data_IF_756651535588
#
_entry.id   IF_756651535588
#
_cell.length_a   1.000
_cell.length_b   1.000
_cell.length_c   1.000
_cell.angle_alpha   90.00
_cell.angle_beta   90.00
_cell.angle_gamma   90.00
#
_symmetry.space_group_name_H-M   'P 1'
#
loop_
_entity.id
_entity.type
_entity.pdbx_description
1 polymer ?
#
# COMPACT_ATOMS: atom_id res chain seq x y z
N UNK A 1 -37.55 -66.60 4.53
CA UNK A 1 -39.32 -65.97 4.11
C UNK A 1 -38.50 -65.10 3.18
N UNK A 2 -38.44 -65.12 2.00
CA UNK A 2 -38.71 -64.70 0.79
C UNK A 2 -39.63 -63.19 0.97
N UNK A 3 -39.84 -62.47 -0.29
CA UNK A 3 -39.65 -62.08 -1.24
C UNK A 3 -39.36 -60.90 -2.00
N UNK A 4 -37.95 -60.39 -2.76
CA UNK A 4 -38.06 -60.70 -4.36
C UNK A 4 -38.72 -59.36 -5.10
N UNK A 5 -37.97 -58.84 -5.45
CA UNK A 5 -38.29 -58.09 -7.27
C UNK A 5 -38.93 -57.28 -7.06
N UNK A 6 -39.43 -55.93 -8.06
CA UNK A 6 -39.01 -55.80 -9.27
C UNK A 6 -38.48 -54.46 -9.78
N UNK A 7 -37.27 -54.86 -10.80
CA UNK A 7 -36.80 -53.81 -11.84
C UNK A 7 -38.29 -53.29 -13.05
N UNK A 8 -37.56 -52.15 -12.92
CA UNK A 8 -38.42 -51.85 -14.66
C UNK A 8 -37.03 -50.58 -15.15
N UNK A 9 -36.37 -50.95 -16.14
CA UNK A 9 -35.93 -50.44 -17.12
C UNK A 9 -36.47 -49.17 -18.06
N UNK A 10 -36.55 -48.31 -18.89
CA UNK A 10 -36.21 -47.91 -20.26
C UNK A 10 -36.33 -46.22 -20.34
N UNK A 11 -35.87 -45.53 -20.85
CA UNK A 11 -35.10 -45.62 -22.24
C UNK A 11 -34.27 -44.54 -21.92
N UNK A 12 -33.02 -44.37 -23.01
CA UNK A 12 -32.52 -44.19 -23.83
C UNK A 12 -33.00 -42.92 -24.75
N UNK A 13 -32.55 -41.55 -25.10
CA UNK A 13 -32.97 -40.87 -26.15
C UNK A 13 -31.36 -39.75 -25.93
N UNK A 14 -31.08 -40.10 -26.94
CA UNK A 14 -29.19 -39.12 -27.35
C UNK A 14 -30.37 -38.26 -28.74
N UNK A 15 -29.54 -37.05 -29.03
CA UNK A 15 -29.50 -35.78 -29.27
C UNK A 15 -30.07 -35.29 -30.59
N UNK A 16 -30.59 -34.38 -30.74
CA UNK A 16 -30.95 -33.41 -32.37
C UNK A 16 -30.08 -32.29 -32.26
N UNK A 17 -28.91 -32.25 -33.04
CA UNK A 17 -28.16 -30.90 -33.64
C UNK A 17 -29.41 -29.89 -33.81
N UNK A 18 -29.32 -28.67 -34.41
CA UNK A 18 -30.04 -28.25 -34.99
C UNK A 18 -28.76 -26.99 -35.51
N UNK A 19 -29.09 -27.00 -37.06
CA UNK A 19 -27.55 -26.13 -37.89
C UNK A 19 -28.17 -25.09 -38.17
N UNK A 20 -27.52 -24.05 -38.05
CA UNK A 20 -27.59 -23.27 -39.31
C UNK A 20 -29.01 -22.26 -39.60
N UNK A 21 -29.30 -21.33 -39.61
CA UNK A 21 -29.77 -20.18 -40.71
C UNK A 21 -29.04 -18.83 -40.82
N UNK A 22 -28.61 -19.03 -42.09
CA UNK A 22 -28.42 -17.32 -42.32
C UNK A 22 -29.84 -16.64 -43.28
N UNK A 23 -29.63 -15.54 -42.87
CA UNK A 23 -30.69 -14.81 -43.32
C UNK A 23 -29.96 -13.22 -43.52
N UNK A 24 -29.41 -12.77 -44.54
CA UNK A 24 -28.90 -11.68 -45.30
C UNK A 24 -30.24 -10.53 -45.85
N UNK A 25 -30.11 -9.38 -45.29
CA UNK A 25 -30.76 -8.79 -45.97
C UNK A 25 -30.20 -7.12 -45.85
N UNK A 26 -29.66 -6.86 -47.14
CA UNK A 26 -29.23 -6.46 -48.18
C UNK A 26 -30.59 -4.80 -48.63
N UNK A 27 -30.12 -3.55 -47.86
CA UNK A 27 -31.18 -2.92 -48.03
C UNK A 27 -30.34 -1.63 -48.26
N UNK A 28 -30.37 -1.56 -50.03
CA UNK A 28 -29.58 -0.44 -50.65
C UNK A 28 -30.00 1.07 -50.92
N UNK A 29 -29.42 1.98 -49.84
CA UNK A 29 -30.16 3.44 -50.19
C UNK A 29 -29.30 4.29 -50.86
N UNK A 30 -29.82 4.75 -52.08
CA UNK A 30 -29.56 5.55 -52.80
C UNK A 30 -29.43 7.20 -51.91
N UNK A 31 -28.11 8.02 -52.10
CA UNK A 31 -28.42 9.18 -52.08
C UNK A 31 -27.64 9.79 -53.53
N UNK A 32 -28.11 10.58 -53.68
CA UNK A 32 -27.99 11.37 -55.17
C UNK A 32 -27.23 12.54 -55.18
N UNK A 33 -25.92 12.76 -55.63
CA UNK A 33 -24.83 13.49 -55.67
C UNK A 33 -25.10 14.93 -56.64
N UNK A 34 -25.93 15.71 -56.61
CA UNK A 34 -25.81 16.71 -57.52
C UNK A 34 -24.41 17.64 -57.46
N UNK A 35 -23.90 16.91 -58.76
CA UNK A 35 -22.12 17.93 -58.79
C UNK A 35 -23.10 19.54 -59.65
N UNK A 36 -22.88 20.61 -58.88
CA UNK A 36 -23.07 22.14 -59.59
C UNK A 36 -21.61 22.20 -59.71
N UNK A 37 -21.35 22.82 -61.00
CA UNK A 37 -19.83 23.53 -61.54
C UNK A 37 -20.07 24.48 -61.70
N UNK A 38 -19.62 25.72 -60.94
CA UNK A 38 -19.36 27.08 -60.86
C UNK A 38 -18.26 27.31 -61.30
N UNK A 39 -17.67 27.65 -62.85
CA UNK A 39 -16.29 28.49 -63.55
C UNK A 39 -16.54 29.78 -62.42
N UNK A 40 -15.67 30.11 -62.23
CA UNK A 40 -15.39 31.11 -61.86
C UNK A 40 -13.69 31.69 -61.84
N UNK A 41 -13.41 32.14 -62.45
CA UNK A 41 -11.91 32.93 -63.23
C UNK A 41 -10.85 33.69 -62.08
N UNK A 42 -9.54 32.92 -62.27
CA UNK A 42 -8.15 33.12 -62.16
C UNK A 42 -8.17 34.47 -61.70
N UNK A 43 -7.73 35.57 -60.57
CA UNK A 43 -7.10 36.52 -59.93
C UNK A 43 -6.30 35.85 -59.07
N UNK A 44 -4.72 35.83 -59.53
CA UNK A 44 -4.06 35.56 -58.63
C UNK A 44 -3.70 37.07 -57.25
N UNK A 45 -3.45 36.62 -55.95
CA UNK A 45 -3.30 37.62 -54.92
C UNK A 45 -1.70 37.33 -54.86
N UNK A 46 -1.23 38.29 -54.52
CA UNK A 46 0.49 38.18 -53.89
C UNK A 46 0.67 37.64 -52.51
N UNK A 47 1.46 36.76 -52.01
CA UNK A 47 1.37 36.57 -50.84
C UNK A 47 2.74 37.19 -50.26
N UNK A 48 1.99 38.09 -49.54
CA UNK A 48 2.37 38.69 -48.14
C UNK A 48 2.80 37.63 -47.27
N UNK A 49 3.44 36.82 -47.05
CA UNK A 49 4.00 36.35 -45.76
C UNK A 49 4.26 37.23 -44.03
N UNK A 50 2.80 37.39 -43.38
CA UNK A 50 2.48 37.68 -42.17
C UNK A 50 3.66 36.30 -41.38
N UNK A 51 4.58 36.05 -41.32
CA UNK A 51 4.78 35.62 -39.68
C UNK A 51 3.95 35.83 -38.74
N UNK A 52 2.79 34.98 -38.42
CA UNK A 52 2.12 35.45 -37.00
C UNK A 52 3.03 34.13 -36.01
N UNK A 53 3.53 34.93 -34.69
CA UNK A 53 4.47 33.86 -33.82
C UNK A 53 2.75 33.08 -33.65
N UNK A 54 3.14 31.47 -33.49
CA UNK A 54 2.50 30.69 -32.56
C UNK A 54 2.79 31.10 -31.74
N UNK A 55 1.50 31.61 -30.37
CA UNK A 55 1.85 31.88 -29.17
C UNK A 55 1.12 30.24 -28.65
N UNK A 56 1.84 29.49 -28.73
CA UNK A 56 1.85 28.05 -27.65
C UNK A 56 2.11 28.86 -26.18
N UNK A 57 0.50 29.17 -25.89
CA UNK A 57 0.71 29.61 -24.50
C UNK A 57 1.92 28.71 -23.63
N UNK A 58 2.80 29.37 -23.13
CA UNK A 58 4.18 28.75 -22.09
C UNK A 58 2.91 28.27 -20.50
N UNK A 59 3.06 27.14 -20.14
CA UNK A 59 2.99 26.54 -19.62
C UNK A 59 2.64 27.27 -18.54
N UNK A 60 1.89 28.18 -17.74
CA UNK A 60 2.25 28.65 -16.73
C UNK A 60 2.81 28.01 -15.55
N UNK A 61 4.14 28.95 -15.45
CA UNK A 61 4.96 28.24 -14.06
C UNK A 61 4.40 28.13 -13.31
N UNK A 62 4.60 26.98 -12.43
CA UNK A 62 3.40 26.74 -11.46
C UNK A 62 4.42 27.50 -10.27
N UNK A 63 3.28 28.52 -9.42
CA UNK A 63 3.64 29.45 -8.42
C UNK A 63 4.35 29.03 -7.03
N UNK A 64 5.53 28.51 -6.94
CA UNK A 64 5.92 27.94 -6.39
C UNK A 64 5.77 28.87 -4.73
N UNK A 65 5.58 29.82 -5.01
CA UNK A 65 5.54 30.82 -3.91
C UNK A 65 5.05 30.93 -2.48
N UNK A 66 3.30 30.52 -2.80
CA UNK A 66 2.42 30.09 -2.15
C UNK A 66 2.80 28.74 -0.81
N UNK A 67 2.62 27.31 -1.96
CA UNK A 67 3.29 26.21 -1.12
C UNK A 67 3.44 25.12 -2.01
N UNK A 68 4.20 24.52 -1.76
CA UNK A 68 5.09 23.12 -2.71
C UNK A 68 3.87 21.65 -2.16
N UNK A 69 2.91 21.18 -3.52
CA UNK A 69 2.04 20.61 -3.57
C UNK A 69 2.79 19.26 -3.43
N UNK A 70 2.20 18.45 -2.24
CA UNK A 70 2.64 17.16 -2.29
C UNK A 70 1.91 15.95 -2.26
N UNK A 71 1.29 15.05 -3.01
CA UNK A 71 0.33 14.49 -2.91
C UNK A 71 0.27 13.19 -1.69
N UNK A 72 -0.65 12.79 -1.33
CA UNK A 72 -1.44 11.96 -0.12
C UNK A 72 -1.85 11.15 -0.50
N UNK A 73 -1.92 9.65 -1.02
CA UNK A 73 -2.70 8.58 -1.79
C UNK A 73 -2.56 7.41 -0.62
N UNK A 74 -4.02 7.46 -0.11
CA UNK A 74 -4.15 6.74 1.12
C UNK A 74 -5.34 6.07 0.93
N UNK A 75 -6.01 5.01 1.43
CA UNK A 75 -7.47 4.24 1.20
C UNK A 75 -8.29 4.54 2.93
N UNK A 76 -8.81 5.82 3.13
CA UNK A 76 -9.48 6.10 3.92
C UNK A 76 -10.80 5.91 3.94
N UNK A 77 -11.25 5.00 3.23
CA UNK A 77 -12.91 4.17 2.90
C UNK A 77 -12.47 2.38 2.90
N UNK A 78 -12.96 1.63 3.66
CA UNK A 78 -12.77 0.56 3.12
C UNK A 78 -11.68 -0.25 4.53
N UNK A 79 -11.42 -1.34 4.05
CA UNK A 79 -11.00 -2.84 5.35
C UNK A 79 -9.27 -2.34 5.56
N UNK A 80 -8.90 -1.62 4.75
CA UNK A 80 -7.36 -0.86 4.75
C UNK A 80 -7.69 0.72 5.64
N UNK A 81 -8.95 1.07 5.64
CA UNK A 81 -9.18 2.53 6.64
C UNK A 81 -8.31 2.05 8.24
N UNK A 82 -8.24 1.04 8.57
CA UNK A 82 -7.84 1.33 9.90
C UNK A 82 -5.98 1.49 9.72
N UNK A 83 -5.46 1.26 8.72
CA UNK A 83 -3.80 1.56 8.38
C UNK A 83 -3.90 2.94 8.02
N UNK A 84 -4.64 3.05 6.79
CA UNK A 84 -4.63 4.21 6.32
C UNK A 84 -4.72 5.69 7.33
N UNK A 85 -5.90 5.54 8.47
CA UNK A 85 -5.91 6.63 9.58
C UNK A 85 -4.64 6.83 10.31
N UNK A 86 -3.95 5.79 10.32
CA UNK A 86 -2.29 6.09 11.51
C UNK A 86 -1.71 6.70 9.96
N UNK A 87 -1.47 6.35 8.99
CA UNK A 87 -1.01 7.13 8.02
C UNK A 87 -0.78 8.47 7.61
N UNK A 88 -2.64 8.82 7.58
CA UNK A 88 -2.92 10.32 7.38
C UNK A 88 -2.40 11.24 8.64
N UNK A 89 -2.50 10.37 9.55
CA UNK A 89 -2.22 11.31 11.22
C UNK A 89 -0.80 11.16 11.09
N UNK A 90 0.19 10.53 10.63
CA UNK A 90 1.91 10.75 10.27
C UNK A 90 1.83 11.57 9.27
N UNK A 91 1.31 12.18 8.43
CA UNK A 91 1.32 12.95 7.38
C UNK A 91 1.02 14.28 7.73
N UNK A 92 -0.04 14.27 8.40
CA UNK A 92 -0.65 15.62 8.80
C UNK A 92 0.41 16.18 9.91
N UNK A 93 1.17 15.62 11.06
CA UNK A 93 2.13 15.88 11.59
C UNK A 93 3.10 16.44 11.12
N UNK A 94 3.36 15.62 9.82
CA UNK A 94 4.72 15.62 9.42
C UNK A 94 4.35 17.26 8.53
N UNK A 95 3.70 17.38 7.77
CA UNK A 95 3.06 18.77 7.29
C UNK A 95 3.62 19.88 8.08
N UNK A 96 2.86 19.64 9.45
CA UNK A 96 2.67 20.68 10.84
C UNK A 96 4.44 20.72 11.19
N UNK A 97 4.95 19.44 11.37
CA UNK A 97 6.37 19.91 11.84
C UNK A 97 7.44 20.58 10.93
N UNK A 98 7.31 20.24 9.72
CA UNK A 98 8.00 20.88 8.93
C UNK A 98 7.49 22.37 8.76
N UNK A 99 6.82 22.31 8.43
CA UNK A 99 6.44 23.98 8.10
C UNK A 99 6.35 25.39 9.19
N UNK A 100 5.96 24.49 10.67
CA UNK A 100 6.59 25.25 12.03
C UNK A 100 8.18 25.65 12.10
N UNK A 101 8.66 25.28 11.15
CA UNK A 101 10.54 25.02 10.71
C UNK A 101 10.37 25.99 10.15
N UNK A 102 9.40 26.54 8.61
CA UNK A 102 10.12 27.10 8.12
C UNK A 102 9.97 26.56 6.64
N UNK A 103 9.21 24.98 6.59
CA UNK A 103 8.98 24.33 5.52
C UNK A 103 9.87 24.28 4.94
N UNK A 104 10.46 24.19 2.93
CA UNK A 104 11.52 24.57 2.38
C UNK A 104 11.86 25.47 1.89
N UNK A 105 12.86 25.46 2.93
CA UNK A 105 14.09 27.49 2.83
C UNK A 105 12.50 28.40 2.73
N UNK A 106 11.95 28.74 3.69
CA UNK A 106 10.60 29.52 3.46
C UNK A 106 9.48 29.42 3.20
N UNK A 107 9.64 28.36 1.85
CA UNK A 107 8.05 27.80 1.29
C UNK A 107 7.86 26.98 2.42
N UNK A 108 6.17 26.62 2.51
CA UNK A 108 5.69 25.99 3.05
C UNK A 108 5.17 24.92 2.38
N UNK A 109 4.73 23.67 2.55
CA UNK A 109 4.39 22.50 2.05
C UNK A 109 2.95 22.27 2.17
N UNK A 110 2.70 21.80 1.48
CA UNK A 110 0.66 21.82 1.43
C UNK A 110 0.74 20.22 0.73
N UNK A 111 0.02 19.44 1.92
CA UNK A 111 -0.61 17.61 1.86
C UNK A 111 -1.15 17.87 0.75
N UNK A 112 -1.89 17.04 -0.39
CA UNK A 112 -2.79 17.00 -1.43
C UNK A 112 -3.36 16.15 -0.90
N UNK A 113 -4.84 15.44 -0.31
CA UNK A 113 -5.30 14.26 0.27
C UNK A 113 -5.77 13.71 -0.94
N UNK A 114 -5.86 12.69 -1.52
CA UNK A 114 -7.18 11.52 -2.24
C UNK A 114 -6.99 10.51 -1.81
N UNK A 115 -8.38 10.53 -1.56
CA UNK A 115 -9.04 8.75 -1.01
C UNK A 115 -9.01 7.79 -2.21
N UNK A 116 -7.68 6.64 -2.26
CA UNK A 116 -8.00 5.80 -2.89
C UNK A 116 -9.00 4.73 -2.85
N UNK A 117 -9.90 4.72 -2.08
CA UNK A 117 -11.02 3.50 -1.88
C UNK A 117 -10.69 2.26 -1.67
N UNK A 118 -9.72 1.85 -1.55
CA UNK A 118 -8.68 0.80 -1.16
C UNK A 118 -9.12 -0.50 -2.79
N UNK A 119 -9.27 -0.18 -3.59
CA UNK A 119 -9.02 -1.09 -4.95
C UNK A 119 -8.67 -0.06 -5.55
N UNK A 120 -7.81 -0.94 -6.84
CA UNK A 120 -6.73 -0.73 -7.88
C UNK A 120 -7.52 0.93 -8.62
N UNK A 121 -8.81 0.70 -9.32
CA UNK A 121 -9.23 1.78 -9.44
C UNK A 121 -9.34 3.29 -8.94
N UNK A 122 -9.51 2.88 -7.80
CA UNK A 122 -9.89 4.35 -7.00
C UNK A 122 -8.43 4.48 -6.72
N UNK A 123 -7.19 4.05 -6.43
CA UNK A 123 -6.23 4.12 -6.89
C UNK A 123 -5.46 5.01 -8.06
N UNK A 124 -5.93 4.41 -8.78
CA UNK A 124 -5.65 4.86 -10.33
C UNK A 124 -6.19 6.26 -10.80
N UNK A 125 -7.32 6.62 -10.02
CA UNK A 125 -8.12 7.87 -10.34
C UNK A 125 -7.63 8.57 -9.16
N UNK A 126 -6.73 8.55 -7.86
CA UNK A 126 -6.18 9.31 -7.23
C UNK A 126 -5.22 9.75 -7.48
N UNK A 127 -4.29 8.94 -8.25
CA UNK A 127 -2.80 9.38 -9.12
C UNK A 127 -3.58 10.28 -10.02
N UNK A 128 -3.98 9.65 -10.79
CA UNK A 128 -3.88 10.44 -12.38
C UNK A 128 -4.43 11.89 -11.99
N UNK A 129 -5.95 12.00 -10.67
CA UNK A 129 -6.01 13.38 -10.06
C UNK A 129 -5.13 14.63 -9.22
N UNK A 130 -4.32 13.44 -8.68
CA UNK A 130 -2.58 14.27 -8.17
C UNK A 130 -1.77 14.57 -9.19
N UNK A 131 -1.78 13.91 -10.10
CA UNK A 131 -0.74 14.32 -11.32
C UNK A 131 -1.03 15.59 -11.91
N UNK A 132 -2.39 15.23 -12.95
CA UNK A 132 -2.98 16.03 -13.78
C UNK A 132 -3.84 17.14 -13.47
N UNK A 133 -4.33 17.29 -12.53
CA UNK A 133 -5.58 18.69 -11.91
C UNK A 133 -4.39 19.13 -10.88
N UNK A 134 -4.26 18.39 -9.75
CA UNK A 134 -3.64 19.34 -8.80
C UNK A 134 -2.06 19.57 -8.79
N UNK A 135 -1.31 18.63 -9.46
CA UNK A 135 -0.09 18.99 -10.13
C UNK A 135 1.11 18.65 -9.11
N UNK A 136 0.96 17.89 -8.16
CA UNK A 136 1.71 17.54 -6.72
C UNK A 136 3.40 17.75 -7.80
N UNK A 137 3.96 17.60 -6.92
CA UNK A 137 5.74 17.30 -6.76
C UNK A 137 6.10 16.07 -6.35
N UNK A 138 5.13 15.52 -6.10
CA UNK A 138 5.71 13.74 -5.88
C UNK A 138 4.33 13.53 -5.01
N UNK A 139 4.57 12.07 -4.50
CA UNK A 139 2.69 11.60 -3.83
C UNK A 139 3.52 10.58 -2.78
N UNK A 140 3.43 10.05 -1.75
CA UNK A 140 2.95 9.80 -0.61
C UNK A 140 1.47 8.80 -0.60
N UNK A 141 2.57 7.67 -0.72
CA UNK A 141 1.05 6.38 -0.57
C UNK A 141 1.80 5.31 -1.72
N UNK A 142 0.63 4.44 -2.61
CA UNK A 142 -0.97 4.03 -1.92
C UNK A 142 -1.11 3.11 -0.55
N UNK A 143 -1.74 3.23 -0.16
CA UNK A 143 -1.99 2.50 1.13
C UNK A 143 -1.76 1.16 1.23
N UNK A 144 -2.00 0.03 0.23
CA UNK A 144 -1.40 -1.25 -0.23
C UNK A 144 -0.99 -1.82 -1.10
N UNK A 145 0.00 -3.13 -1.24
CA UNK A 145 0.63 -3.28 -2.70
C UNK A 145 0.15 -3.37 -3.36
N UNK A 146 -1.16 -4.09 -3.71
CA UNK A 146 -2.14 -3.89 -4.73
C UNK A 146 -2.01 -2.75 -5.62
N UNK A 147 -2.46 -1.78 -5.02
CA UNK A 147 -2.74 -0.53 -5.35
C UNK A 147 -1.54 -0.05 -5.83
N UNK A 148 -0.27 -0.40 -5.62
CA UNK A 148 0.86 0.19 -5.84
C UNK A 148 1.30 -0.31 -7.36
N UNK A 149 0.94 -2.06 -7.27
CA UNK A 149 1.45 -2.37 -8.65
C UNK A 149 0.28 -1.82 -9.44
N UNK A 150 -0.88 -1.07 -9.70
CA UNK A 150 -1.83 -0.82 -10.20
C UNK A 150 -1.51 0.92 -10.66
N UNK A 151 -0.99 2.16 -9.97
CA UNK A 151 -1.03 2.98 -9.52
C UNK A 151 -0.04 3.55 -10.19
N UNK A 152 1.51 2.77 -9.12
CA UNK A 152 2.58 3.65 -9.45
C UNK A 152 3.12 3.70 -10.54
N UNK A 153 2.88 2.68 -11.92
CA UNK A 153 2.87 2.55 -13.13
C UNK A 153 2.66 4.32 -14.07
N UNK A 154 1.59 4.68 -13.46
CA UNK A 154 0.79 5.90 -13.88
C UNK A 154 2.08 6.78 -13.54
N UNK A 155 2.33 7.44 -12.04
CA UNK A 155 3.30 8.00 -11.60
C UNK A 155 4.57 8.16 -12.11
N UNK A 156 5.15 6.46 -12.44
CA UNK A 156 6.61 6.29 -13.28
C UNK A 156 6.55 6.88 -15.02
N UNK A 157 5.39 6.77 -15.52
CA UNK A 157 5.24 7.69 -16.99
C UNK A 157 5.32 8.82 -16.57
N UNK A 158 4.70 9.32 -16.00
CA UNK A 158 4.60 10.47 -15.97
C UNK A 158 5.79 11.48 -15.01
N UNK A 159 6.11 10.64 -14.71
CA UNK A 159 8.07 10.91 -13.80
C UNK A 159 7.43 11.69 -12.90
N UNK A 160 6.78 11.58 -11.72
CA UNK A 160 6.24 11.42 -10.62
C UNK A 160 7.02 10.84 -9.86
N UNK A 161 7.60 11.43 -8.71
CA UNK A 161 8.16 10.83 -7.65
C UNK A 161 7.19 9.89 -6.37
N UNK A 162 7.41 8.80 -6.27
CA UNK A 162 6.45 8.38 -5.51
C UNK A 162 7.01 7.83 -4.43
N UNK A 163 7.21 8.21 -3.07
CA UNK A 163 7.58 7.32 -1.83
C UNK A 163 6.09 6.06 -1.22
N UNK A 164 6.43 5.26 -0.91
CA UNK A 164 5.54 4.18 -0.32
C UNK A 164 5.55 4.32 1.05
N UNK A 165 4.82 4.28 1.77
CA UNK A 165 4.76 4.20 3.08
C UNK A 165 4.50 3.02 4.15
N UNK A 166 3.79 2.55 2.91
CA UNK A 166 2.88 1.17 3.58
C UNK A 166 3.22 -0.20 2.52
N UNK A 167 3.96 -0.17 1.52
CA UNK A 167 4.08 -0.91 0.85
C UNK A 167 4.88 -2.16 1.21
N UNK A 168 5.10 -3.01 0.96
CA UNK A 168 6.12 -4.22 1.63
C UNK A 168 6.25 -5.22 0.56
N UNK A 169 5.22 -5.69 -0.43
CA UNK A 169 5.54 -6.47 -1.15
C UNK A 169 6.61 -6.93 -1.76
N UNK A 170 7.63 -7.58 -2.41
CA UNK A 170 8.06 -7.80 -3.49
C UNK A 170 7.88 -7.44 -5.06
N UNK A 171 8.61 -6.41 -5.18
CA UNK A 171 8.57 -5.99 -7.12
C UNK A 171 8.17 -4.49 -6.97
N UNK A 172 7.87 -3.65 -5.57
CA UNK A 172 7.47 -2.45 -5.89
C UNK A 172 8.22 -0.90 -6.31
N UNK A 173 9.61 -1.66 -5.76
CA UNK A 173 10.45 -0.63 -6.43
C UNK A 173 10.91 -0.56 -7.91
N UNK A 174 11.26 -2.02 -8.02
CA UNK A 174 11.39 -2.07 -9.69
C UNK A 174 9.97 -1.95 -10.47
N UNK A 175 8.94 -1.26 -10.17
CA UNK A 175 7.84 -0.93 -11.38
C UNK A 175 8.60 0.09 -12.09
N UNK A 176 9.60 1.59 -11.23
CA UNK A 176 10.20 1.99 -12.13
C UNK A 176 10.95 3.13 -11.41
N UNK A 177 11.74 4.13 -11.92
CA UNK A 177 13.05 4.88 -11.73
C UNK A 177 12.36 5.87 -10.49
N UNK A 178 10.93 6.12 -10.50
CA UNK A 178 10.44 7.15 -9.78
C UNK A 178 9.44 6.79 -8.84
N UNK A 179 9.76 5.18 -8.55
CA UNK A 179 9.30 4.36 -7.41
C UNK A 179 10.02 4.18 -6.10
N UNK A 180 9.97 4.74 -5.10
CA UNK A 180 10.77 4.77 -3.87
C UNK A 180 10.14 3.69 -2.90
N UNK A 181 9.98 3.64 -1.83
CA UNK A 181 9.39 3.15 -0.87
C UNK A 181 10.22 3.15 0.57
N UNK A 182 10.08 3.64 1.77
CA UNK A 182 10.54 3.75 3.34
C UNK A 182 9.69 3.03 4.20
N UNK A 183 8.56 2.02 3.57
CA UNK A 183 8.24 0.77 4.11
C UNK A 183 9.13 -0.24 4.05
N UNK A 184 10.06 -0.78 4.89
CA UNK A 184 11.22 -2.29 4.68
C UNK A 184 10.64 -3.11 3.82
N UNK A 185 11.07 -3.95 3.22
CA UNK A 185 10.39 -5.36 2.43
C UNK A 185 10.39 -6.10 3.66
N UNK A 186 9.25 -7.04 3.22
CA UNK A 186 8.59 -7.89 4.37
C UNK A 186 9.57 -9.24 4.68
N UNK A 187 10.52 -9.55 3.47
CA UNK A 187 11.45 -10.41 3.60
C UNK A 187 12.57 -10.32 4.84
N UNK A 188 12.65 -9.18 5.00
CA UNK A 188 13.65 -8.49 6.27
C UNK A 188 12.55 -8.45 7.67
N UNK A 189 11.24 -8.11 7.38
CA UNK A 189 10.74 -8.40 8.65
C UNK A 189 10.41 -9.41 9.39
N UNK A 190 9.35 -10.49 8.16
CA UNK A 190 9.16 -11.24 8.64
C UNK A 190 9.35 -12.50 9.87
N UNK A 191 10.80 -12.68 8.81
CA UNK A 191 11.44 -13.96 9.93
C UNK A 191 12.15 -13.69 10.93
N UNK A 192 11.94 -12.29 11.50
CA UNK A 192 12.29 -12.35 12.78
C UNK A 192 11.10 -12.52 13.59
N UNK A 193 9.61 -12.56 13.18
CA UNK A 193 8.36 -12.91 13.96
C UNK A 193 9.17 -14.33 14.21
N UNK A 194 9.20 -15.25 13.63
CA UNK A 194 9.10 -16.71 13.20
C UNK A 194 10.55 -16.85 14.66
N UNK A 195 11.37 -16.42 14.75
CA UNK A 195 12.93 -16.53 15.36
C UNK A 195 12.39 -16.10 16.46
N UNK A 196 11.59 -14.99 17.01
CA UNK A 196 10.79 -14.67 18.21
C UNK A 196 10.17 -15.80 19.01
N UNK A 197 9.56 -15.69 17.94
CA UNK A 197 8.36 -17.48 18.69
C UNK A 197 8.79 -18.61 18.75
N UNK A 198 9.67 -18.94 17.85
CA UNK A 198 11.05 -19.98 18.45
C UNK A 198 11.60 -19.35 19.60
N UNK A 199 12.07 -18.41 19.97
CA UNK A 199 13.16 -18.11 21.33
C UNK A 199 12.50 -17.96 22.49
N UNK A 200 11.12 -17.91 22.46
CA UNK A 200 9.87 -17.83 23.37
C UNK A 200 9.61 -19.24 23.96
N UNK A 201 9.29 -20.18 22.91
CA UNK A 201 8.53 -21.73 22.88
C UNK A 201 9.87 -22.30 22.25
N UNK A 202 10.57 -22.69 22.32
CA UNK A 202 11.62 -24.06 21.75
C UNK A 202 10.96 -25.52 21.58
N UNK A 203 9.82 -25.43 21.74
CA UNK A 203 8.74 -26.76 21.35
C UNK A 203 7.54 -26.70 20.49
N UNK A 204 7.85 -25.27 19.41
CA UNK A 204 7.28 -25.38 18.52
C UNK A 204 7.58 -25.95 17.40
N UNK A 205 6.98 -27.51 16.47
CA UNK A 205 7.54 -28.01 15.57
C UNK A 205 6.38 -27.78 14.11
N UNK A 206 4.72 -27.55 14.93
CA UNK A 206 3.60 -27.57 13.74
C UNK A 206 3.50 -26.50 13.66
N UNK A 207 3.27 -25.93 12.38
CA UNK A 207 2.74 -24.51 12.28
C UNK A 207 1.83 -24.74 11.26
N UNK A 208 0.50 -23.63 11.32
CA UNK A 208 -0.70 -23.23 10.76
C UNK A 208 -0.25 -22.40 10.03
N UNK A 209 -0.75 -21.87 9.02
CA UNK A 209 -0.43 -20.54 8.21
C UNK A 209 -1.33 -20.21 7.44
N UNK A 210 -2.37 -19.11 8.01
CA UNK A 210 -3.42 -18.14 7.54
C UNK A 210 -3.05 -17.44 6.96
N UNK A 211 -3.71 -16.70 5.24
CA UNK A 211 -3.47 -15.49 4.41
C UNK A 211 -4.68 -14.87 4.28
N UNK A 212 -5.10 -14.06 3.45
CA UNK A 212 -5.75 -13.57 2.79
C UNK A 212 -5.33 -13.36 1.31
N UNK A 213 -5.88 -13.86 0.08
CA UNK A 213 -5.26 -14.42 -1.07
C UNK A 213 -5.61 -13.43 -2.31
N UNK A 214 -6.27 -13.05 -2.00
CA UNK A 214 -6.83 -12.34 -2.95
C UNK A 214 -6.32 -10.32 -2.41
N UNK A 215 -5.01 -10.46 -1.98
CA UNK A 215 -3.85 -9.64 -1.87
C UNK A 215 -2.93 -9.93 -2.21
N UNK A 216 -1.89 -8.54 -2.64
CA UNK A 216 -0.45 -8.75 -2.70
C UNK A 216 0.26 -8.69 -2.18
N UNK A 217 0.09 -8.07 -0.81
CA UNK A 217 1.16 -7.71 0.40
C UNK A 217 1.01 -8.90 0.87
N UNK A 218 -0.24 -9.74 1.28
CA UNK A 218 -0.68 -11.14 2.10
C UNK A 218 -0.09 -12.15 1.45
N UNK A 219 -0.16 -12.45 0.48
CA UNK A 219 0.43 -13.30 -0.38
C UNK A 219 1.75 -13.51 -0.86
N UNK A 220 2.29 -11.89 -1.02
CA UNK A 220 4.20 -12.01 -0.63
C UNK A 220 4.39 -12.27 0.69
N UNK A 221 3.50 -11.72 1.60
CA UNK A 221 4.35 -11.93 3.20
C UNK A 221 4.15 -13.46 3.36
N UNK A 222 3.20 -14.38 3.34
CA UNK A 222 3.17 -15.22 3.05
C UNK A 222 3.83 -16.51 2.58
N UNK A 223 4.47 -16.04 1.40
CA UNK A 223 5.93 -16.69 0.45
C UNK A 223 7.04 -16.80 1.66
N UNK A 224 7.14 -15.12 2.06
CA UNK A 224 8.02 -15.06 2.98
C UNK A 224 8.00 -16.25 4.43
N UNK A 225 6.90 -15.92 5.21
CA UNK A 225 6.79 -16.91 6.07
C UNK A 225 7.01 -18.33 5.77
N UNK A 226 6.74 -18.62 5.13
CA UNK A 226 6.53 -20.20 4.26
C UNK A 226 8.14 -20.69 4.58
N UNK A 227 8.78 -19.83 3.70
CA UNK A 227 10.35 -19.95 3.78
C UNK A 227 11.23 -19.73 5.42
N UNK A 228 10.42 -18.81 5.43
CA UNK A 228 11.27 -18.56 7.06
C UNK A 228 11.20 -19.74 8.19
N UNK A 229 9.79 -19.75 8.23
CA UNK A 229 9.30 -21.61 9.27
C UNK A 229 10.18 -22.97 8.12
N UNK A 230 10.50 -23.03 7.02
CA UNK A 230 10.84 -24.04 6.99
C UNK A 230 12.31 -24.04 7.12
N UNK A 231 13.12 -22.38 6.89
CA UNK A 231 14.18 -22.69 7.17
C UNK A 231 14.64 -22.65 8.68
N UNK A 232 13.67 -22.67 9.54
CA UNK A 232 13.65 -23.20 10.85
C UNK A 232 13.51 -24.37 11.07
N UNK A 233 13.53 -25.53 10.58
CA UNK A 233 13.04 -27.01 10.28
C UNK A 233 11.53 -27.37 10.97
N UNK A 234 10.69 -26.27 10.99
CA UNK A 234 9.28 -26.37 11.35
C UNK A 234 8.45 -27.20 10.15
N UNK A 235 7.34 -27.63 10.59
CA UNK A 235 6.85 -28.11 9.70
C UNK A 235 5.55 -27.72 9.49
N UNK A 236 4.93 -26.89 8.00
CA UNK A 236 3.75 -26.43 7.83
C UNK A 236 2.78 -27.36 7.57
N UNK A 237 2.17 -27.47 8.44
CA UNK A 237 1.17 -28.67 8.43
C UNK A 237 -0.36 -28.51 7.97
N UNK A 238 -0.45 -27.18 7.29
CA UNK A 238 -1.51 -26.71 6.46
C UNK A 238 -1.15 -25.23 6.20
N UNK A 239 -2.00 -24.69 4.96
CA UNK A 239 -1.94 -23.25 4.52
C UNK A 239 -3.52 -22.90 4.10
N UNK A 240 -4.20 -22.20 5.30
CA UNK A 240 -5.82 -22.08 5.26
C UNK A 240 -5.75 -20.27 4.40
N UNK A 241 -6.84 -20.43 3.20
CA UNK A 241 -6.90 -19.15 2.33
C UNK A 241 -8.10 -18.50 2.89
N UNK A 242 -8.27 -17.31 2.67
CA UNK A 242 -9.77 -16.62 3.17
C UNK A 242 -9.25 -15.13 2.50
N UNK A 243 -10.53 -14.49 2.27
CA UNK A 243 -10.87 -13.00 1.67
C UNK A 243 -10.48 -11.97 2.52
N UNK A 244 -9.98 -10.91 2.06
CA UNK A 244 -10.02 -9.50 3.19
C UNK A 244 -11.42 -9.32 3.79
N UNK A 245 -11.92 -9.40 2.82
CA UNK A 245 -13.48 -8.97 3.33
C UNK A 245 -14.42 -10.34 3.86
N UNK A 246 -13.58 -11.38 4.33
CA UNK A 246 -14.38 -12.39 5.00
C UNK A 246 -14.43 -11.96 6.79
N UNK A 247 -15.28 -12.54 6.98
CA UNK A 247 -15.95 -12.09 8.64
C UNK A 247 -15.78 -13.44 9.35
N UNK A 248 -16.33 -14.65 8.72
CA UNK A 248 -16.76 -16.22 9.18
C UNK A 248 -15.04 -16.81 8.84
N UNK A 249 -14.42 -17.61 9.75
CA UNK A 249 -13.07 -18.39 9.50
C UNK A 249 -13.37 -19.53 10.36
N UNK A 250 -14.29 -20.04 10.65
CA UNK A 250 -14.64 -21.41 11.48
C UNK A 250 -14.21 -22.20 10.46
N UNK A 251 -14.30 -22.66 9.35
CA UNK A 251 -14.33 -23.80 8.74
C UNK A 251 -12.68 -24.15 8.48
N UNK A 252 -11.60 -22.64 8.17
CA UNK A 252 -10.56 -22.20 8.03
C UNK A 252 -9.43 -22.95 9.87
N UNK A 253 -10.19 -22.46 10.60
CA UNK A 253 -10.12 -22.45 11.88
C UNK A 253 -10.02 -24.22 12.13
N UNK A 254 -11.26 -24.66 12.14
CA UNK A 254 -11.32 -25.58 12.24
C UNK A 254 -10.77 -26.88 11.44
N UNK A 255 -10.53 -26.76 10.48
CA UNK A 255 -8.98 -27.47 9.24
C UNK A 255 -7.81 -27.83 10.11
N UNK A 256 -7.05 -26.29 10.79
CA UNK A 256 -6.10 -25.87 11.31
C UNK A 256 -5.66 -26.87 12.37
N UNK A 257 -7.20 -26.55 13.85
CA UNK A 257 -7.26 -27.34 14.73
C UNK A 257 -7.24 -28.53 14.63
N UNK A 258 -7.92 -29.12 14.38
CA UNK A 258 -7.88 -30.63 13.64
C UNK A 258 -6.06 -31.47 13.75
N UNK A 259 -5.46 -30.51 13.17
CA UNK A 259 -3.73 -30.54 12.99
C UNK A 259 -3.15 -30.54 14.08
N UNK A 260 -3.61 -29.77 14.88
CA UNK A 260 -2.88 -29.50 16.40
C UNK A 260 -1.56 -28.74 16.05
N UNK A 261 -1.18 -27.45 15.29
CA UNK A 261 -0.46 -26.67 15.58
C UNK A 261 0.11 -26.01 16.67
N UNK A 262 1.42 -26.09 16.31
CA UNK A 262 2.08 -25.27 17.95
C UNK A 262 1.74 -23.99 17.87
N UNK A 263 2.18 -22.99 16.62
CA UNK A 263 1.81 -22.23 16.19
C UNK A 263 1.10 -21.89 15.18
N UNK A 264 0.60 -20.62 15.04
CA UNK A 264 -0.65 -20.20 14.03
C UNK A 264 0.40 -19.24 13.34
N UNK A 265 0.55 -18.77 12.32
CA UNK A 265 0.71 -17.59 11.42
C UNK A 265 -0.05 -17.14 10.77
N UNK A 266 -0.78 -15.60 11.38
CA UNK A 266 -1.57 -14.98 10.37
C UNK A 266 -1.09 -13.72 9.48
N UNK A 267 -1.35 -14.14 8.24
CA UNK A 267 -1.00 -12.71 6.93
C UNK A 267 -2.35 -12.45 6.59
N UNK A 268 -2.52 -10.73 7.58
CA UNK A 268 -4.01 -10.53 6.95
C UNK A 268 -3.64 -8.72 7.17
N UNK A 269 -5.02 -8.10 6.99
CA UNK A 269 -5.22 -7.13 7.31
C UNK A 269 -5.64 -7.21 9.07
N UNK A 270 -5.77 -5.56 9.54
CA UNK A 270 -6.52 -5.35 10.49
C UNK A 270 -7.19 -5.88 11.22
N UNK A 271 -8.93 -5.77 9.93
CA UNK A 271 -10.26 -6.03 10.19
C UNK A 271 -9.97 -8.13 9.99
N UNK A 272 -9.75 -8.39 8.82
CA UNK A 272 -9.83 -9.42 8.76
C UNK A 272 -9.38 -10.74 9.54
N UNK A 273 -7.55 -10.11 9.78
CA UNK A 273 -6.58 -10.85 10.61
C UNK A 273 -6.99 -10.90 12.08
N UNK A 274 -7.35 -9.60 12.53
CA UNK A 274 -8.28 -9.70 13.60
C UNK A 274 -9.30 -10.52 14.01
N UNK A 275 -10.04 -10.49 13.43
CA UNK A 275 -11.37 -11.30 13.29
C UNK A 275 -11.15 -12.67 13.65
N UNK A 276 -9.80 -13.36 12.26
CA UNK A 276 -9.77 -14.40 12.61
C UNK A 276 -8.72 -15.07 13.74
N UNK A 277 -7.99 -14.10 14.89
CA UNK A 277 -7.56 -14.22 15.50
C UNK A 277 -8.33 -14.26 16.88
N UNK A 278 -9.58 -13.52 16.79
CA UNK A 278 -10.64 -13.70 17.48
C UNK A 278 -11.76 -15.11 17.47
N UNK A 279 -11.74 -15.12 16.43
CA UNK A 279 -12.09 -16.79 16.29
C UNK A 279 -11.30 -17.93 16.47
N UNK A 280 -10.22 -17.90 16.69
CA UNK A 280 -9.33 -18.67 17.07
C UNK A 280 -8.81 -19.26 18.56
N UNK A 281 -9.20 -17.87 18.72
CA UNK A 281 -8.79 -18.23 20.14
C UNK A 281 -10.50 -18.52 20.48
N UNK A 282 -11.69 -18.20 20.33
CA UNK A 282 -12.97 -18.49 21.20
C UNK A 282 -12.93 -19.75 20.92
N UNK A 283 -12.58 -20.30 19.42
CA UNK A 283 -12.40 -21.50 18.92
C UNK A 283 -11.17 -22.71 20.24
N UNK A 284 -10.79 -21.93 21.26
CA UNK A 284 -9.89 -22.90 21.94
C UNK A 284 -8.56 -22.93 21.85
N UNK A 285 -8.00 -22.42 20.96
CA UNK A 285 -6.18 -22.09 20.72
C UNK A 285 -6.02 -21.55 21.70
N UNK A 286 -4.86 -21.60 22.26
CA UNK A 286 -3.92 -21.46 23.28
C UNK A 286 -2.65 -21.53 22.86
N UNK A 287 -2.21 -21.57 21.85
CA UNK A 287 -1.12 -21.63 21.22
C UNK A 287 -0.30 -20.35 20.81
N UNK A 288 0.81 -20.31 20.32
CA UNK A 288 1.66 -19.05 20.02
C UNK A 288 1.05 -18.54 18.28
N UNK A 289 0.68 -17.15 18.47
CA UNK A 289 0.47 -16.46 17.12
C UNK A 289 1.33 -15.51 16.49
N UNK A 290 1.74 -15.39 15.40
CA UNK A 290 2.67 -14.67 14.73
C UNK A 290 1.72 -14.09 14.51
N UNK A 291 1.53 -12.55 13.75
CA UNK A 291 1.05 -11.91 13.10
C UNK A 291 1.72 -11.39 11.85
N UNK A 292 1.30 -11.61 10.59
CA UNK A 292 1.96 -10.38 9.51
C UNK A 292 2.16 -8.71 10.08
N UNK A 293 2.69 -8.17 9.04
CA UNK A 293 2.73 -6.78 9.02
C UNK A 293 1.20 -5.88 8.86
N UNK A 294 0.44 -6.42 8.21
CA UNK A 294 -0.87 -5.73 8.13
C UNK A 294 -2.03 -5.86 9.26
N UNK A 295 -1.21 -6.64 10.49
CA UNK A 295 -1.65 -6.38 11.98
C UNK A 295 -1.01 -5.72 12.98
N UNK A 296 0.05 -4.78 12.62
CA UNK A 296 1.01 -4.23 12.90
C UNK A 296 0.48 -2.59 13.74
N UNK A 297 -0.60 -2.55 13.63
CA UNK A 297 -1.60 -1.25 14.10
C UNK A 297 -2.20 -1.65 15.56
N UNK A 298 -2.23 -0.33 16.39
CA UNK A 298 -3.16 -0.23 17.55
C UNK A 298 -4.83 -0.30 17.40
N UNK A 299 -5.22 -0.18 15.64
CA UNK A 299 -6.53 -0.41 15.67
C UNK A 299 -6.85 -1.95 15.51
N UNK A 300 -6.06 -2.73 15.67
CA UNK A 300 -6.72 -4.15 15.80
C UNK A 300 -7.35 -4.25 17.35
N UNK A 301 -6.64 -3.32 18.14
CA UNK A 301 -7.62 -4.46 19.82
C UNK A 301 -8.63 -3.69 20.03
N UNK A 302 -9.57 -3.02 19.25
CA UNK A 302 -10.92 -2.55 18.94
C UNK A 302 -11.57 -4.44 18.16
N UNK A 303 -11.19 -4.92 17.33
CA UNK A 303 -11.29 -6.08 16.38
C UNK A 303 -10.82 -7.50 17.27
N UNK A 304 -10.06 -7.89 18.06
CA UNK A 304 -9.73 -9.17 18.69
C UNK A 304 -9.80 -8.66 20.31
N UNK A 305 -9.87 -7.45 20.35
CA UNK A 305 -9.96 -7.23 22.03
C UNK A 305 -9.27 -7.96 22.90
N UNK A 306 -9.48 -8.33 23.98
CA UNK A 306 -8.88 -9.30 25.13
C UNK A 306 -7.79 -10.57 24.43
N UNK A 307 -8.56 -10.98 23.21
CA UNK A 307 -8.28 -12.08 22.44
C UNK A 307 -6.68 -11.79 21.94
N UNK A 308 -6.58 -10.44 21.61
CA UNK A 308 -5.14 -10.09 21.02
C UNK A 308 -3.86 -10.31 21.86
N UNK A 309 -4.47 -10.25 23.08
CA UNK A 309 -2.79 -10.79 24.10
C UNK A 309 -1.84 -11.66 23.53
N UNK A 310 -0.87 -11.50 23.78
CA UNK A 310 0.03 -12.23 23.60
C UNK A 310 0.73 -12.48 22.53
N UNK A 311 -0.16 -11.98 20.99
CA UNK A 311 0.48 -12.08 20.03
C UNK A 311 2.06 -11.29 19.38
N UNK A 312 2.71 -12.18 18.66
CA UNK A 312 4.18 -11.56 18.38
C UNK A 312 3.85 -10.93 16.61
N UNK A 313 4.63 -9.76 16.87
CA UNK A 313 4.60 -9.11 15.39
C UNK A 313 5.84 -8.68 15.48
N UNK A 314 6.81 -8.74 14.14
CA UNK A 314 7.89 -8.03 13.95
C UNK A 314 7.42 -6.71 13.54
N UNK A 315 8.23 -5.72 13.77
CA UNK A 315 8.50 -4.07 13.03
C UNK A 315 9.34 -3.44 12.96
N UNK A 316 8.92 -2.59 11.77
CA UNK A 316 10.27 -1.69 11.64
C UNK A 316 10.16 -0.40 12.03
N UNK A 317 9.61 -0.46 13.35
CA UNK A 317 9.72 1.24 14.28
C UNK A 317 9.60 1.06 15.62
N UNK A 318 9.87 1.55 16.82
CA UNK A 318 9.64 1.81 17.57
C UNK A 318 10.08 2.91 18.06
N UNK A 319 8.66 3.57 19.07
CA UNK A 319 8.47 4.61 19.72
C UNK A 319 9.55 5.23 20.98
N UNK A 320 10.39 4.20 21.17
CA UNK A 320 11.44 4.02 21.80
C UNK A 320 12.86 3.69 21.46
N UNK A 321 12.90 3.73 20.32
CA UNK A 321 14.22 4.06 19.25
C UNK A 321 15.10 5.58 19.94
N UNK A 322 16.11 5.44 19.64
CA UNK A 322 17.10 6.84 19.96
C UNK A 322 16.78 8.11 18.29
N UNK A 323 17.00 8.64 19.22
CA UNK A 323 17.09 9.64 18.23
C UNK A 323 16.04 11.15 18.40
N UNK A 324 16.54 12.57 18.00
CA UNK A 324 15.77 13.81 18.43
C UNK A 324 14.55 13.35 17.32
N UNK A 325 14.55 13.13 16.22
CA UNK A 325 13.38 13.66 15.15
C UNK A 325 12.15 12.36 15.78
N UNK A 326 12.94 11.16 15.89
CA UNK A 326 11.75 10.19 16.47
C UNK A 326 10.84 11.20 17.84
N UNK A 327 11.97 11.45 19.14
CA UNK A 327 11.29 12.14 19.91
C UNK A 327 10.53 13.16 19.51
N UNK A 328 10.81 13.93 18.80
CA UNK A 328 9.64 15.03 18.19
C UNK A 328 9.04 14.38 17.60
N UNK A 329 8.91 13.75 16.76
CA UNK A 329 7.46 12.96 16.03
C UNK A 329 6.84 12.38 17.20
N UNK A 330 7.42 11.43 18.13
CA UNK A 330 7.02 10.78 19.26
C UNK A 330 5.57 12.14 19.72
N UNK A 331 6.64 13.03 20.33
CA UNK A 331 6.05 14.36 21.13
C UNK A 331 4.76 14.70 21.02
N UNK A 332 5.00 15.03 19.29
CA UNK A 332 3.79 15.58 18.77
C UNK A 332 2.42 14.35 18.53
N UNK A 333 2.81 13.26 18.38
CA UNK A 333 1.98 12.50 18.04
C UNK A 333 1.25 11.78 19.43
N UNK A 334 1.61 12.02 20.13
CA UNK A 334 0.87 11.69 21.34
C UNK A 334 0.09 12.76 22.72
N UNK A 335 0.78 13.74 22.12
CA UNK A 335 0.36 15.15 22.04
C UNK A 335 -1.13 15.56 21.75
N UNK A 336 -1.43 15.58 20.30
CA UNK A 336 -2.19 15.09 19.37
C UNK A 336 -3.27 13.90 19.79
N UNK A 337 -2.70 12.46 19.86
CA UNK A 337 -3.74 11.45 19.88
C UNK A 337 -3.85 10.99 21.12
N UNK A 338 -3.10 11.09 22.13
CA UNK A 338 -2.76 10.38 23.73
C UNK A 338 -2.58 9.19 23.48
N UNK A 339 -2.03 8.65 22.91
CA UNK A 339 -1.64 7.46 22.18
C UNK A 339 -0.24 7.29 21.59
N UNK A 340 1.21 6.22 22.08
CA UNK A 340 2.15 6.13 21.52
C UNK A 340 1.65 5.92 19.82
N UNK A 341 2.80 6.46 19.00
CA UNK A 341 2.58 6.27 17.33
C UNK A 341 2.84 5.31 16.81
N UNK A 342 1.75 4.56 16.04
CA UNK A 342 2.19 3.03 15.09
C UNK A 342 3.31 3.47 14.31
N UNK A 343 3.66 2.50 14.06
CA UNK A 343 4.89 1.82 12.62
C UNK A 343 4.15 2.45 11.84
N UNK A 344 3.17 2.98 10.99
CA UNK A 344 2.26 3.11 10.07
C UNK A 344 2.09 5.20 10.22
N UNK A 345 2.07 5.43 10.75
CA UNK A 345 2.01 6.73 11.42
C UNK A 345 3.91 7.48 11.11
N UNK A 346 4.88 6.62 11.58
CA UNK A 346 6.65 7.31 11.50
C UNK A 346 6.73 6.73 10.22
N UNK A 347 5.87 5.64 9.68
CA UNK A 347 6.46 5.58 7.97
C UNK A 347 6.52 6.76 6.89
N UNK A 348 4.70 7.01 7.51
CA UNK A 348 4.23 8.29 6.66
C UNK A 348 4.92 9.32 6.97
N UNK A 349 5.01 9.56 8.31
CA UNK A 349 5.72 10.92 8.67
C UNK A 349 7.31 11.38 7.94
N UNK A 350 8.17 9.85 7.68
CA UNK A 350 8.85 9.75 7.34
C UNK A 350 9.31 10.26 5.67
N UNK A 351 8.03 9.05 5.38
CA UNK A 351 7.66 9.61 3.63
C UNK A 351 8.21 10.96 3.25
N UNK A 352 7.14 11.86 4.28
CA UNK A 352 6.72 13.47 3.93
C UNK A 352 8.38 13.86 4.38
N UNK A 353 9.37 13.79 5.41
CA UNK A 353 10.49 14.07 5.98
C UNK A 353 11.60 14.05 5.04
N UNK A 354 11.72 12.91 4.00
CA UNK A 354 12.27 12.70 2.57
C UNK A 354 12.19 13.85 1.35
N UNK A 355 10.39 13.86 1.28
CA UNK A 355 10.36 14.95 0.60
C UNK A 355 11.12 16.21 0.85
N UNK A 356 10.71 16.71 1.70
CA UNK A 356 10.91 18.15 2.22
C UNK A 356 12.39 18.15 2.42
N UNK A 357 13.46 17.11 2.82
CA UNK A 357 14.68 17.13 3.21
C UNK A 357 15.35 17.36 1.63
N UNK A 358 14.97 16.63 0.82
CA UNK A 358 15.50 16.49 -0.67
C UNK A 358 15.17 17.64 -1.63
N UNK A 359 13.94 18.19 -1.25
CA UNK A 359 13.57 19.82 -1.73
C UNK A 359 14.25 20.83 -1.39
N UNK A 360 14.78 20.78 0.12
CA UNK A 360 15.98 21.59 0.81
C UNK A 360 16.86 21.82 0.22
N UNK A 361 17.81 20.24 0.10
CA UNK A 361 18.54 19.94 -0.43
C UNK A 361 18.87 20.06 -2.34
N UNK A 362 17.54 20.51 -2.88
CA UNK A 362 17.44 20.89 -4.24
C UNK A 362 17.51 22.41 -4.68
N UNK A 363 16.95 23.12 -3.43
CA UNK A 363 16.74 24.40 -3.84
C UNK A 363 18.00 25.49 -3.36
N UNK A 364 19.02 24.79 -2.46
CA UNK A 364 20.12 25.20 -2.00
C UNK A 364 21.16 25.01 -3.47
N UNK A 365 20.77 23.96 -3.92
CA UNK A 365 21.88 23.80 -5.37
C UNK A 365 21.29 24.59 -6.57
N UNK A 366 19.70 24.54 -6.95
CA UNK A 366 19.16 25.15 -7.95
C UNK A 366 17.67 25.54 -7.50
N UNK A 367 17.58 27.34 -6.96
CA UNK A 367 16.22 27.40 -6.95
C UNK A 367 14.76 26.99 -8.00
N UNK A 368 14.37 26.33 -6.44
CA UNK A 368 13.29 25.59 -7.34
C UNK A 368 12.16 26.66 -7.95
N UNK A 369 12.06 27.64 -7.85
CA UNK A 369 11.28 28.78 -8.30
C UNK A 369 11.83 28.77 -9.99
N UNK A 370 13.06 28.67 -10.54
CA UNK A 370 14.10 28.62 -11.62
C UNK A 370 13.59 27.41 -12.29
N UNK A 371 12.69 26.15 -11.93
CA UNK A 371 12.63 24.54 -12.64
C UNK A 371 10.84 24.61 -12.76
N UNK A 372 11.05 24.14 -14.51
CA UNK A 372 10.00 23.30 -14.87
C UNK A 372 9.24 22.48 -13.66
N UNK A 373 7.85 22.03 -13.57
CA UNK A 373 7.62 20.90 -12.74
C UNK A 373 7.93 19.73 -13.28
N UNK A 374 8.26 19.79 -14.44
CA UNK A 374 9.05 18.32 -15.09
C UNK A 374 10.60 18.13 -14.72
N UNK A 375 10.98 19.34 -14.98
CA UNK A 375 12.84 19.21 -13.83
C UNK A 375 12.71 18.97 -12.87
N UNK A 376 11.76 20.17 -11.99
CA UNK A 376 11.90 19.66 -10.34
C UNK A 376 11.33 17.90 -9.84
N UNK A 377 10.62 17.39 -10.74
CA UNK A 377 10.40 16.37 -10.72
C UNK A 377 11.09 15.48 -10.48
N UNK A 378 11.93 15.74 -11.73
CA UNK A 378 12.89 14.77 -12.17
C UNK A 378 14.34 15.06 -11.45
N UNK A 379 14.43 16.48 -10.83
CA UNK A 379 15.84 16.18 -10.31
C UNK A 379 15.52 16.05 -8.41
N UNK A 380 14.49 16.33 -8.14
CA UNK A 380 13.99 15.50 -6.95
C UNK A 380 14.00 14.41 -7.03
N UNK A 381 13.39 13.42 -7.57
CA UNK A 381 13.42 12.14 -7.59
C UNK A 381 15.21 11.62 -7.78
N UNK A 382 15.99 12.54 -8.15
CA UNK A 382 17.44 12.00 -8.15
C UNK A 382 18.10 12.58 -7.06
N UNK A 383 17.38 13.58 -6.09
CA UNK A 383 17.89 14.15 -4.84
C UNK A 383 17.47 12.62 -3.74
N UNK A 384 15.82 12.32 -4.03
CA UNK A 384 15.62 11.40 -3.02
C UNK A 384 16.71 10.41 -3.34
N UNK A 385 16.76 9.61 -3.96
CA UNK A 385 17.73 8.41 -3.85
C UNK A 385 18.76 8.68 -3.84
N UNK A 386 19.24 9.97 -4.01
CA UNK A 386 21.19 10.53 -3.59
C UNK A 386 21.35 10.60 -2.03
N UNK A 387 19.82 10.72 -0.99
CA UNK A 387 20.02 11.20 0.14
C UNK A 387 19.94 10.04 1.30
N UNK A 388 20.68 10.65 2.39
CA UNK A 388 20.49 9.89 3.53
C UNK A 388 19.82 10.71 4.79
N UNK A 389 18.47 9.91 5.15
CA UNK A 389 17.88 10.73 6.22
C UNK A 389 17.71 10.14 7.36
N UNK A 390 17.87 11.51 8.40
CA UNK A 390 17.86 10.85 10.12
C UNK A 390 16.15 10.79 10.54
N UNK A 391 15.35 9.75 10.44
CA UNK A 391 14.26 9.52 10.64
C UNK A 391 13.67 9.06 11.68
N UNK A 392 12.81 9.06 11.97
CA UNK A 392 11.63 8.37 12.91
C UNK A 392 11.93 6.65 12.94
N UNK A 393 12.37 5.92 12.00
CA UNK A 393 12.57 4.99 11.34
C UNK A 393 14.18 5.04 11.77
N UNK A 394 15.17 5.67 12.47
CA UNK A 394 16.76 5.39 12.03
C UNK A 394 17.16 6.47 11.08
N UNK A 395 18.41 6.24 10.74
CA UNK A 395 18.81 6.79 9.47
C UNK A 395 18.73 5.50 8.43
N UNK A 396 18.07 6.19 7.69
CA UNK A 396 18.12 5.42 5.86
C UNK A 396 18.54 6.22 4.90
N UNK A 397 18.53 5.21 3.90
CA UNK A 397 19.16 5.58 2.46
C UNK A 397 18.07 4.95 1.58
N UNK A 398 18.50 4.78 0.21
CA UNK A 398 17.81 4.16 -0.70
C UNK A 398 18.79 3.25 -1.81
N UNK A 399 18.25 2.13 -2.07
CA UNK A 399 19.02 1.73 -2.99
C UNK A 399 18.89 2.70 -4.50
N UNK A 400 19.58 2.54 -6.09
CA UNK A 400 19.34 2.61 -6.92
C UNK A 400 18.11 2.38 -7.63
N UNK A 401 17.64 1.56 -7.29
CA UNK A 401 16.01 0.99 -7.83
C UNK A 401 15.03 1.43 -6.80
N UNK A 402 15.24 2.50 -5.19
CA UNK A 402 14.72 3.46 -4.72
C UNK A 402 13.87 2.65 -3.33
N UNK A 403 14.68 1.00 -3.29
CA UNK A 403 14.09 0.22 -1.65
C UNK A 403 15.01 0.61 -0.74
N UNK A 404 14.29 0.84 0.10
CA UNK A 404 14.98 1.66 1.64
C UNK A 404 16.05 0.34 2.03
N UNK A 405 17.04 1.10 2.53
CA UNK A 405 18.20 0.66 3.19
C UNK A 405 18.14 0.80 4.72
N UNK A 406 17.18 -0.03 5.66
CA UNK A 406 17.09 0.33 6.98
C UNK A 406 17.34 -0.55 7.93
N UNK A 407 18.52 -0.89 8.79
CA UNK A 407 18.77 -1.81 9.36
C UNK A 407 18.03 -2.37 11.22
N UNK A 408 17.62 -1.25 11.37
CA UNK A 408 16.98 -1.52 12.69
C UNK A 408 15.19 -2.17 12.70
N UNK A 409 15.16 -3.21 13.10
CA UNK A 409 14.06 -3.96 13.56
C UNK A 409 13.45 -4.11 15.04
N UNK A 410 12.71 -4.79 14.98
CA UNK A 410 11.94 -4.99 16.28
C UNK A 410 10.89 -6.05 16.38
N UNK A 411 10.77 -6.36 17.67
CA UNK A 411 9.83 -7.60 18.07
C UNK A 411 9.25 -7.52 19.03
N UNK A 412 7.69 -7.05 18.77
CA UNK A 412 6.82 -6.77 19.83
C UNK A 412 6.08 -7.58 20.23
N UNK A 413 5.09 -7.81 21.23
CA UNK A 413 4.07 -8.68 21.97
C UNK A 413 3.11 -8.03 22.11
N UNK A 414 1.86 -7.81 21.53
CA UNK A 414 0.64 -7.54 22.36
C UNK A 414 0.17 -7.74 24.05
N UNK A 415 0.32 -6.94 24.25
CA UNK A 415 -0.58 -6.61 25.53
C UNK A 415 -1.36 -5.67 26.07
N UNK A 416 -2.55 -6.57 26.08
CA UNK A 416 -3.86 -6.05 26.05
C UNK A 416 -4.47 -5.50 27.64
N UNK A 417 -4.79 -3.91 27.83
CA UNK A 417 -5.11 -3.98 29.34
C UNK A 417 -6.21 -4.68 30.06
N UNK A 418 -6.62 -4.58 31.26
CA UNK A 418 -7.88 -5.16 31.90
C UNK A 418 -9.34 -5.28 31.30
N UNK A 419 -9.23 -4.22 30.60
CA UNK A 419 -10.66 -3.55 30.11
C UNK A 419 -10.90 -4.32 28.78
N UNK A 420 -10.16 -5.01 28.02
CA UNK A 420 -10.04 -5.57 27.21
C UNK A 420 -10.51 -5.08 26.09
N UNK A 421 -10.58 -3.67 25.50
CA UNK A 421 -10.35 -2.73 24.68
C UNK A 421 -9.36 -1.90 24.41
N UNK A 422 -8.15 -1.88 25.41
CA UNK A 422 -6.94 -1.07 24.84
C UNK A 422 -5.50 -1.93 25.28
N UNK A 423 -4.66 -1.32 24.26
CA UNK A 423 -3.28 -2.60 24.88
C UNK A 423 -2.05 -1.30 24.33
N UNK A 424 -1.28 -2.60 23.95
CA UNK A 424 0.11 -1.85 23.68
C UNK A 424 0.85 -2.86 22.85
N UNK A 425 1.80 -2.50 22.25
CA UNK A 425 3.18 -3.18 21.92
C UNK A 425 4.40 -3.11 22.93
N UNK A 426 4.52 -4.51 23.89
CA UNK A 426 5.35 -4.44 24.21
C UNK A 426 7.40 -5.15 23.44
N UNK A 427 7.84 -4.27 23.59
CA UNK A 427 9.07 -4.48 22.59
C UNK A 427 9.71 -5.74 23.14
N UNK A 428 10.19 -6.42 22.47
CA UNK A 428 11.32 -7.72 23.22
C UNK A 428 12.38 -7.46 23.26
N UNK A 429 13.64 -7.51 23.97
CA UNK A 429 15.12 -7.38 24.23
C UNK A 429 15.92 -8.42 23.39
#
# INVERSE_FOLDING_TARGET
MFRTIVVAHTHCGSPKMFKKSIFTHILTSFITFVLVVACSQTTQPTTTTTNTPSNTPAAATPNWATALPIGAAFSQTSNYALLAQESVGGVKIAEKYFNDRGGVNGTPIKMVFQDTGGDEAGAINAFQTLINQDRVVGIVGPSSSQQAFSANPIAERAKVPVIGASNTAKGIPEIGEYIARVSAPISLVAPNAVKAALKLNPKIKKVAVFYAQNDAFTTSETEIFQQAIKNQGLDIVTVQKFQTTDTDFQAQIGNALALQPDLVVISGLAADGGNSIRQLRELGYKGTIVGGNGLNTSNIFSVCQALCNGIIIAQAYSPEAPGEINAAFRDAYVKQNKKEPPQFSAQAFTAVQVFVEALKALDSKTKLSALSLAELRTKLNQQILAGKYNTPLGEIAFTPEGEVLQSQFYIAQIKMDVDGNNGKFIFLK
#
